data_IF_096319663009
#
_entry.id   IF_096319663009
#
_cell.length_a   1.000
_cell.length_b   1.000
_cell.length_c   1.000
_cell.angle_alpha   90.00
_cell.angle_beta   90.00
_cell.angle_gamma   90.00
#
_symmetry.space_group_name_H-M   'P 1'
#
loop_
_entity.id
_entity.type
_entity.pdbx_description
1 polymer ?
#
# COMPACT_ATOMS: atom_id res chain seq x y z
N UNK A 1 6.35 1.96 -29.97
CA UNK A 1 6.86 2.75 -29.06
C UNK A 1 6.81 2.15 -27.25
N UNK A 2 7.98 2.19 -26.79
CA UNK A 2 7.94 2.01 -25.53
C UNK A 2 7.15 2.63 -24.33
N UNK A 3 6.32 2.08 -23.48
CA UNK A 3 5.45 2.97 -22.95
C UNK A 3 6.24 3.03 -21.41
N UNK A 4 7.47 2.94 -21.27
CA UNK A 4 8.20 3.32 -20.24
C UNK A 4 8.77 4.49 -20.29
N UNK A 5 8.95 5.49 -19.97
CA UNK A 5 10.11 6.78 -19.67
C UNK A 5 10.75 6.60 -19.31
N UNK A 6 11.95 6.96 -19.48
CA UNK A 6 13.59 7.29 -18.66
C UNK A 6 13.89 8.21 -18.71
N UNK A 7 13.79 9.40 -18.64
CA UNK A 7 13.88 10.70 -18.29
C UNK A 7 12.62 11.31 -18.36
N UNK A 8 12.70 12.74 -17.00
CA UNK A 8 11.89 13.56 -17.00
C UNK A 8 10.73 14.09 -18.06
N UNK A 9 9.64 14.03 -18.22
CA UNK A 9 9.10 14.52 -19.48
C UNK A 9 8.76 16.21 -18.72
N UNK A 10 9.77 16.59 -18.96
CA UNK A 10 9.39 18.48 -18.79
C UNK A 10 8.43 19.10 -19.62
N UNK A 11 7.77 19.77 -18.51
CA UNK A 11 6.25 20.55 -19.80
C UNK A 11 5.18 19.65 -19.22
N UNK A 12 5.61 18.54 -19.08
CA UNK A 12 4.11 17.33 -18.83
C UNK A 12 3.66 17.07 -17.69
N UNK A 13 2.12 16.64 -17.42
CA UNK A 13 1.25 16.36 -16.10
C UNK A 13 2.14 14.96 -16.16
N UNK A 14 2.24 14.83 -14.59
CA UNK A 14 3.20 13.82 -14.47
C UNK A 14 2.32 13.38 -12.95
N UNK A 15 1.08 12.13 -13.40
CA UNK A 15 0.47 11.70 -11.67
C UNK A 15 1.45 10.71 -10.87
N UNK A 16 1.39 11.26 -9.60
CA UNK A 16 1.98 10.22 -8.54
C UNK A 16 1.30 9.70 -7.72
N UNK A 17 1.15 8.40 -7.80
CA UNK A 17 0.86 8.05 -6.56
C UNK A 17 1.03 8.63 -5.26
N UNK A 18 0.45 8.99 -4.60
CA UNK A 18 1.47 10.25 -3.83
C UNK A 18 0.95 9.33 -2.05
N UNK A 19 1.71 8.75 -1.04
CA UNK A 19 1.58 8.44 0.26
C UNK A 19 1.84 9.45 1.18
N UNK A 20 2.70 10.32 0.76
CA UNK A 20 3.37 11.56 1.62
C UNK A 20 4.46 11.21 2.96
N UNK A 21 5.25 9.96 2.34
CA UNK A 21 6.31 9.66 2.78
C UNK A 21 7.19 9.94 2.03
N UNK A 22 8.88 10.06 2.68
CA UNK A 22 10.01 10.61 1.98
C UNK A 22 10.34 10.81 0.59
N UNK A 23 9.92 9.07 -0.11
CA UNK A 23 10.34 9.03 -0.69
C UNK A 23 9.17 9.99 -2.49
N UNK A 24 8.21 9.65 -2.20
CA UNK A 24 7.24 10.39 -2.59
C UNK A 24 7.19 12.04 -2.55
N UNK A 25 7.18 12.39 -1.43
CA UNK A 25 7.24 14.09 -1.07
C UNK A 25 8.55 14.67 -2.02
N UNK A 26 9.61 13.75 -2.02
CA UNK A 26 11.15 14.37 -2.75
C UNK A 26 10.69 14.57 -4.06
N UNK A 27 9.94 13.39 -4.38
CA UNK A 27 9.61 13.11 -6.23
C UNK A 27 9.36 14.16 -6.58
N UNK A 28 7.85 14.26 -6.05
CA UNK A 28 7.34 15.66 -6.22
C UNK A 28 7.53 17.06 -6.20
N UNK A 29 8.71 17.48 -5.16
CA UNK A 29 9.24 18.55 -5.51
C UNK A 29 10.48 18.06 -6.85
N UNK A 30 11.42 17.33 -6.65
CA UNK A 30 12.24 17.46 -7.75
C UNK A 30 11.30 17.55 -9.48
N UNK A 31 10.33 16.71 -9.43
CA UNK A 31 9.79 16.98 -10.78
C UNK A 31 9.27 17.99 -10.56
N UNK A 32 8.89 18.90 -9.50
CA UNK A 32 8.37 20.49 -9.40
C UNK A 32 9.61 21.25 -10.32
N UNK A 33 10.54 21.26 -9.74
CA UNK A 33 11.89 22.13 -9.90
C UNK A 33 12.53 21.41 -11.34
N UNK A 34 12.61 20.35 -11.57
CA UNK A 34 13.00 20.09 -13.19
C UNK A 34 11.99 20.84 -13.96
N UNK A 35 10.72 21.04 -13.74
CA UNK A 35 10.16 21.38 -14.78
C UNK A 35 9.04 20.25 -15.24
N UNK A 36 8.74 19.37 -14.75
CA UNK A 36 7.60 18.29 -14.68
C UNK A 36 6.22 19.18 -14.40
N UNK A 37 5.50 18.70 -14.26
CA UNK A 37 4.17 19.31 -13.47
C UNK A 37 3.25 18.64 -12.21
N UNK A 38 4.03 18.22 -11.85
CA UNK A 38 3.57 16.77 -10.74
C UNK A 38 1.85 16.97 -10.30
N UNK A 39 1.12 15.96 -10.55
CA UNK A 39 -0.18 15.20 -9.97
C UNK A 39 -0.37 14.38 -9.10
N UNK A 40 -0.38 14.83 -7.70
CA UNK A 40 -0.67 13.84 -6.73
C UNK A 40 -2.03 13.15 -6.44
N UNK A 41 -2.01 11.75 -6.55
CA UNK A 41 -3.72 11.01 -6.26
C UNK A 41 -3.38 10.25 -5.09
N UNK A 42 -3.73 10.83 -3.79
CA UNK A 42 -3.73 9.51 -2.55
C UNK A 42 -4.47 8.67 -2.45
N UNK A 43 -4.70 7.46 -2.30
CA UNK A 43 -5.26 6.40 -2.71
C UNK A 43 -5.92 6.15 -0.76
N UNK A 44 -7.12 6.94 -0.29
CA UNK A 44 -7.88 5.64 0.65
C UNK A 44 -7.94 4.68 0.80
N UNK A 45 -7.04 3.89 1.28
CA UNK A 45 -7.43 2.54 1.30
C UNK A 45 -7.75 1.63 2.93
N UNK A 46 -8.06 2.92 3.52
CA UNK A 46 -7.93 2.02 4.74
C UNK A 46 -6.83 2.08 6.03
N UNK A 47 -5.76 2.48 5.40
CA UNK A 47 -4.16 2.01 5.99
C UNK A 47 -4.82 2.37 8.02
N UNK A 48 -4.45 1.21 8.38
CA UNK A 48 -4.62 1.25 9.88
C UNK A 48 -3.38 2.47 10.44
N UNK A 49 -2.32 2.71 9.93
CA UNK A 49 -1.37 2.97 10.21
C UNK A 49 -1.32 5.03 10.31
N UNK A 50 -2.45 5.99 9.30
CA UNK A 50 -2.23 6.88 8.47
C UNK A 50 -3.34 7.18 8.80
N UNK A 51 -3.56 7.92 10.34
CA UNK A 51 -4.60 8.34 11.01
C UNK A 51 -5.24 10.05 9.87
N UNK A 52 -4.27 10.79 8.90
CA UNK A 52 -5.03 12.16 8.47
C UNK A 52 -4.73 11.77 6.95
N UNK A 53 -5.20 10.78 6.33
CA UNK A 53 -5.25 10.88 4.97
C UNK A 53 -6.17 12.16 4.26
N UNK A 54 -6.71 12.84 4.86
CA UNK A 54 -7.59 13.79 4.26
C UNK A 54 -6.77 15.22 4.20
N UNK A 55 -5.51 14.99 5.22
CA UNK A 55 -4.69 16.11 5.34
C UNK A 55 -3.68 15.87 4.28
N UNK A 56 -2.98 14.79 3.33
CA UNK A 56 -2.13 14.18 2.66
C UNK A 56 -2.24 15.11 1.29
N UNK A 57 -3.21 15.33 0.69
CA UNK A 57 -3.31 16.77 -0.14
C UNK A 57 -3.03 17.80 0.01
N UNK A 58 -2.52 18.56 0.92
CA UNK A 58 -2.63 19.76 1.53
C UNK A 58 -1.00 19.72 1.71
N UNK A 59 -0.50 18.70 1.98
CA UNK A 59 0.94 18.09 2.39
C UNK A 59 1.79 18.16 0.67
N UNK A 60 1.27 17.37 -0.22
CA UNK A 60 1.35 17.31 -1.29
C UNK A 60 1.62 19.06 -2.06
N UNK A 61 0.52 20.00 -1.88
CA UNK A 61 0.39 21.11 -2.65
C UNK A 61 2.07 21.90 -2.44
N UNK A 62 2.56 21.79 -1.10
CA UNK A 62 3.73 22.20 -0.16
C UNK A 62 5.15 21.83 -1.09
N UNK A 63 4.94 20.52 -1.48
CA UNK A 63 5.86 20.30 -2.58
C UNK A 63 5.42 20.34 -4.36
N UNK A 64 4.61 21.19 -3.98
CA UNK A 64 4.81 21.68 -5.54
C UNK A 64 3.47 20.93 -6.25
N UNK A 65 3.17 20.27 -6.26
CA UNK A 65 1.70 19.48 -6.71
C UNK A 65 0.49 20.25 -7.51
N UNK A 66 0.73 20.08 -8.71
CA UNK A 66 -0.55 20.76 -9.30
C UNK A 66 -2.09 20.61 -8.98
N UNK A 67 -1.99 19.27 -8.93
CA UNK A 67 -3.13 18.66 -8.80
C UNK A 67 -2.90 17.81 -7.20
N UNK A 68 -4.10 17.83 -6.63
CA UNK A 68 -3.89 17.14 -5.40
C UNK A 68 -4.91 16.31 -4.87
N UNK A 69 -5.59 15.01 -4.69
CA UNK A 69 -6.40 14.87 -4.11
C UNK A 69 -6.44 13.20 -3.51
N UNK A 70 -7.32 13.28 -2.69
CA UNK A 70 -7.73 11.71 -2.34
C UNK A 70 -9.12 11.12 -2.86
N UNK A 71 -8.81 10.01 -3.19
CA UNK A 71 -9.10 9.15 -3.82
C UNK A 71 -9.59 8.21 -2.88
N UNK A 72 -10.75 7.89 -2.39
CA UNK A 72 -12.02 7.02 -1.69
C UNK A 72 -11.51 5.92 -1.98
N UNK A 73 -10.81 5.01 -1.76
CA UNK A 73 -10.63 3.75 -2.76
C UNK A 73 -11.49 2.13 -1.67
N UNK A 74 -11.55 2.44 -0.50
CA UNK A 74 -12.16 1.61 0.37
C UNK A 74 -13.19 0.72 0.07
N UNK A 75 -14.05 1.07 -0.59
CA UNK A 75 -15.35 0.54 -0.60
C UNK A 75 -15.15 -0.68 -2.10
N UNK A 76 -14.15 -0.22 -3.05
CA UNK A 76 -13.89 -1.27 -4.37
C UNK A 76 -12.55 -2.32 -3.63
N UNK A 77 -11.63 -1.83 -2.59
CA UNK A 77 -11.01 -2.58 -2.00
C UNK A 77 -11.65 -3.60 -1.32
N UNK A 78 -12.60 -3.48 -0.02
CA UNK A 78 -13.45 -3.96 0.29
C UNK A 78 -13.93 -5.24 -0.60
N UNK A 79 -14.91 -4.91 -1.85
CA UNK A 79 -15.68 -5.88 -2.90
C UNK A 79 -14.42 -6.62 -3.35
N UNK A 80 -13.44 -6.35 -3.59
CA UNK A 80 -12.02 -7.68 -4.29
C UNK A 80 -11.63 -8.22 -3.13
N UNK A 81 -11.74 -8.01 -1.89
CA UNK A 81 -11.27 -8.88 -0.52
C UNK A 81 -12.57 -9.81 -0.42
N UNK A 82 -13.69 -9.55 -0.05
CA UNK A 82 -14.64 -10.38 -0.53
C UNK A 82 -15.24 -11.33 -1.31
N UNK A 83 -14.78 -10.92 -2.62
CA UNK A 83 -14.46 -11.37 -4.05
C UNK A 83 -13.57 -12.75 -3.64
N UNK A 84 -12.18 -12.34 -3.49
CA UNK A 84 -11.36 -13.32 -2.92
C UNK A 84 -11.22 -13.84 -1.76
N UNK A 85 -11.77 -13.92 -0.97
CA UNK A 85 -12.54 -15.18 0.02
C UNK A 85 -13.68 -15.98 -0.51
N UNK A 86 -14.41 -15.30 -1.22
CA UNK A 86 -15.75 -16.38 -1.72
C UNK A 86 -15.07 -17.48 -2.36
N UNK A 87 -13.53 -16.85 -3.45
CA UNK A 87 -13.01 -17.99 -4.37
C UNK A 87 -12.10 -18.85 -3.83
N UNK A 88 -11.42 -18.21 -2.42
CA UNK A 88 -10.46 -18.59 -1.31
C UNK A 88 -9.02 -18.67 -2.43
N UNK A 89 -8.87 -17.14 -3.08
CA UNK A 89 -7.73 -16.93 -4.12
C UNK A 89 -6.56 -16.82 -3.03
N UNK A 90 -6.26 -18.11 -2.40
CA UNK A 90 -4.65 -17.81 -1.57
C UNK A 90 -4.09 -18.73 -1.41
N UNK A 91 -2.91 -18.68 -2.35
CA UNK A 91 -1.50 -19.55 -2.66
C UNK A 91 -0.39 -19.73 -2.03
N UNK A 92 -0.30 -18.79 -1.10
CA UNK A 92 0.60 -18.59 -0.32
C UNK A 92 0.11 -18.82 1.09
N UNK A 93 1.00 -20.82 2.32
CA UNK A 93 0.53 -21.12 3.03
C UNK A 93 1.31 -21.73 3.49
N UNK A 94 1.74 -22.09 4.67
CA UNK A 94 2.72 -23.17 5.91
C UNK A 94 2.11 -23.58 6.86
N UNK A 95 1.96 -24.60 7.17
CA UNK A 95 1.78 -25.21 8.30
C UNK A 95 0.09 -24.93 8.21
N UNK A 96 -0.74 -24.66 7.12
CA UNK A 96 -2.05 -24.26 7.24
C UNK A 96 -2.33 -22.96 7.85
N UNK A 97 -1.85 -22.07 8.03
CA UNK A 97 -1.52 -20.32 7.91
C UNK A 97 -1.56 -20.08 6.39
N UNK A 98 -2.55 -19.19 6.60
CA UNK A 98 -2.51 -18.29 4.97
C UNK A 98 -2.01 -16.94 5.08
N UNK A 99 -1.46 -16.30 3.79
CA UNK A 99 -1.85 -15.29 3.36
C UNK A 99 -2.22 -14.53 2.34
N UNK A 100 -3.13 -13.70 2.80
CA UNK A 100 -4.83 -13.47 2.16
C UNK A 100 -4.48 -12.70 0.79
N UNK A 101 -2.82 -12.73 0.71
CA UNK A 101 -3.32 -11.57 -0.52
C UNK A 101 -3.46 -10.27 -0.48
N UNK A 102 -3.28 -9.17 0.67
CA UNK A 102 -3.91 -8.47 0.78
C UNK A 102 -3.17 -7.20 -0.26
N UNK A 103 -1.31 -7.47 -0.08
CA UNK A 103 -0.91 -6.38 -0.86
C UNK A 103 -1.53 -6.50 -2.38
N UNK A 104 -1.31 -7.74 -3.39
CA UNK A 104 -2.10 -8.06 -4.51
C UNK A 104 -2.93 -6.95 -4.71
N UNK A 105 -4.28 -7.59 -4.07
CA UNK A 105 -5.85 -6.83 -3.72
C UNK A 105 -5.56 -5.47 -3.98
N UNK A 106 -4.27 -4.75 -2.86
CA UNK A 106 -4.40 -3.47 -2.73
C UNK A 106 -3.93 -2.77 -3.87
N UNK A 107 -3.16 -3.46 -4.53
CA UNK A 107 -3.03 -2.89 -5.66
C UNK A 107 -3.53 -3.16 -7.14
N UNK A 108 -4.48 -4.20 -6.95
CA UNK A 108 -5.24 -4.15 -8.72
C UNK A 108 -6.62 -2.93 -8.46
N UNK A 109 -6.66 -3.00 -6.89
CA UNK A 109 -7.56 -1.64 -6.58
C UNK A 109 -7.05 -0.35 -7.09
N UNK A 110 -5.76 0.23 -6.33
CA UNK A 110 -4.81 1.23 -6.51
C UNK A 110 -4.35 1.39 -7.28
N UNK A 111 -3.71 0.49 -8.81
CA UNK A 111 -3.77 0.29 -9.99
C UNK A 111 -4.34 0.92 -11.00
N UNK A 112 -5.60 0.43 -10.92
CA UNK A 112 -6.84 0.94 -11.53
C UNK A 112 -7.64 2.02 -11.07
N UNK A 113 -8.07 2.57 -10.01
CA UNK A 113 -8.73 4.13 -9.80
C UNK A 113 -7.95 4.51 -9.94
N UNK A 114 -6.46 4.76 -9.37
CA UNK A 114 -5.52 6.13 -9.18
C UNK A 114 -5.09 6.19 -10.79
N UNK A 115 -5.24 5.26 -11.75
CA UNK A 115 -4.95 5.74 -12.97
C UNK A 115 -6.37 6.14 -13.82
N UNK A 116 -7.68 5.78 -13.50
CA UNK A 116 -8.93 6.17 -13.89
C UNK A 116 -9.08 7.92 -13.00
N UNK A 117 -8.24 8.18 -11.67
CA UNK A 117 -8.31 9.51 -11.58
C UNK A 117 -7.44 10.30 -11.95
N UNK A 118 -6.21 9.63 -12.27
CA UNK A 118 -5.34 10.45 -13.38
C UNK A 118 -5.96 10.95 -14.62
N UNK A 119 -6.54 9.95 -15.42
CA UNK A 119 -7.45 10.02 -16.60
C UNK A 119 -8.11 10.81 -16.76
N UNK A 120 -9.11 11.21 -15.59
CA UNK A 120 -9.98 12.47 -15.47
C UNK A 120 -9.58 14.04 -15.70
N UNK A 121 -8.39 13.93 -14.65
CA UNK A 121 -7.62 15.37 -14.82
C UNK A 121 -6.87 15.22 -16.52
N UNK A 122 -6.93 14.62 -16.92
CA UNK A 122 -5.66 14.61 -18.57
C UNK A 122 -4.77 14.12 -17.94
N UNK A 123 -3.95 13.25 -17.23
CA UNK A 123 -2.59 13.15 -16.57
C UNK A 123 -2.81 11.78 -16.93
N UNK A 124 -1.81 12.01 -18.65
CA UNK A 124 -1.39 10.29 -18.97
C UNK A 124 -0.34 9.89 -19.01
N UNK A 125 0.51 10.39 -18.21
CA UNK A 125 1.91 9.64 -17.72
C UNK A 125 1.62 9.96 -15.68
N UNK A 126 2.45 8.25 -15.50
CA UNK A 126 2.45 8.17 -14.32
C UNK A 126 3.60 7.97 -13.58
N UNK A 127 4.51 8.57 -13.39
CA UNK A 127 5.72 9.17 -12.14
C UNK A 127 5.56 7.77 -11.39
N UNK A 128 6.08 6.35 -11.82
CA UNK A 128 5.73 5.17 -10.55
C UNK A 128 7.02 5.17 -9.81
N UNK A 129 7.35 5.38 -9.06
CA UNK A 129 8.24 4.87 -8.07
C UNK A 129 8.73 2.87 -7.36
N UNK A 130 7.62 2.40 -8.13
CA UNK A 130 7.99 1.07 -8.15
C UNK A 130 9.50 0.71 -8.13
N UNK A 131 9.92 -0.48 -7.13
CA UNK A 131 11.65 -1.01 -7.46
C UNK A 131 11.76 -1.74 -8.39
N UNK A 132 12.82 -1.89 -9.14
CA UNK A 132 12.95 -2.80 -10.15
C UNK A 132 12.90 -4.19 -9.95
N UNK A 133 13.06 -4.80 -8.57
CA UNK A 133 13.18 -5.46 -8.14
C UNK A 133 11.91 -6.22 -6.93
N UNK A 134 10.95 -5.05 -7.05
CA UNK A 134 9.66 -5.94 -6.48
C UNK A 134 8.77 -6.19 -7.65
N UNK A 135 7.67 -6.78 -6.95
CA UNK A 135 6.67 -7.44 -7.64
C UNK A 135 5.58 -6.20 -7.98
N UNK A 136 5.73 -5.08 -7.39
CA UNK A 136 4.59 -4.05 -7.89
C UNK A 136 4.86 -3.14 -9.04
N UNK A 137 6.43 -3.23 -9.25
CA UNK A 137 6.69 -3.10 -10.72
C UNK A 137 5.37 -3.38 -11.36
N UNK A 138 5.87 -4.34 -11.39
CA UNK A 138 4.84 -5.49 -12.72
C UNK A 138 3.28 -5.38 -12.73
N UNK A 139 2.80 -5.56 -11.81
CA UNK A 139 1.51 -5.63 -11.07
C UNK A 139 1.05 -3.97 -11.57
N UNK A 140 1.64 -2.62 -11.25
CA UNK A 140 1.05 -1.49 -11.61
C UNK A 140 1.55 -0.92 -12.94
N UNK A 141 2.39 -1.73 -13.96
CA UNK A 141 2.68 -1.80 -15.52
C UNK A 141 0.96 -2.45 -16.22
N UNK A 142 1.00 -3.21 -15.72
CA UNK A 142 -0.45 -4.49 -16.22
C UNK A 142 -1.41 -3.41 -15.78
N UNK A 143 -2.07 -3.26 -14.29
CA UNK A 143 -3.24 -2.96 -14.16
C UNK A 143 -3.15 -1.42 -14.73
N UNK A 144 -2.15 -0.49 -14.65
CA UNK A 144 -2.23 0.61 -15.26
C UNK A 144 -2.69 0.61 -16.64
N UNK A 145 -1.78 0.33 -17.45
CA UNK A 145 -2.52 0.17 -18.96
C UNK A 145 -3.57 -0.45 -19.38
N UNK A 146 -4.27 -1.41 -18.36
CA UNK A 146 -5.83 -1.96 -18.37
C UNK A 146 -6.87 -0.93 -18.28
N UNK A 147 -6.52 -0.12 -17.43
CA UNK A 147 -7.24 1.29 -16.61
C UNK A 147 -6.70 2.46 -18.12
N UNK A 148 -6.10 2.48 -19.01
CA UNK A 148 -5.89 4.16 -19.39
C UNK A 148 -4.55 2.75 -20.62
N UNK A 149 -5.12 2.62 -21.55
CA UNK A 149 -4.31 2.10 -22.87
C UNK A 149 -3.17 3.21 -23.19
N UNK A 150 -3.78 4.34 -23.02
CA UNK A 150 -2.57 5.29 -23.69
C UNK A 150 -1.45 6.25 -22.68
N UNK A 151 -1.50 4.87 -21.28
CA UNK A 151 -0.73 5.52 -20.65
C UNK A 151 0.73 5.43 -20.38
N UNK A 152 1.65 6.32 -20.19
CA UNK A 152 3.03 6.14 -20.23
C UNK A 152 3.70 5.97 -18.96
N UNK A 153 4.91 5.66 -18.66
CA UNK A 153 5.31 5.24 -17.26
C UNK A 153 6.54 5.98 -17.21
N UNK A 154 6.61 6.84 -16.03
CA UNK A 154 7.79 7.81 -16.20
C UNK A 154 8.53 6.94 -14.73
N UNK A 155 10.00 6.21 -14.65
CA UNK A 155 10.77 5.41 -13.77
C UNK A 155 11.55 6.16 -13.36
N UNK A 156 11.29 7.26 -12.15
CA UNK A 156 12.44 7.47 -11.52
C UNK A 156 14.10 7.16 -11.60
N UNK A 157 13.86 6.28 -11.13
CA UNK A 157 15.52 5.49 -11.22
C UNK A 157 15.74 4.64 -12.27
N UNK A 158 15.61 5.52 -13.68
CA UNK A 158 16.22 5.04 -14.83
C UNK A 158 16.52 6.50 -15.48
N UNK A 159 16.06 7.61 -14.82
CA UNK A 159 16.69 9.25 -14.69
C UNK A 159 17.79 8.97 -13.90
N UNK A 160 18.97 9.38 -14.89
CA UNK A 160 20.46 9.55 -14.63
C UNK A 160 20.48 10.87 -13.30
N UNK A 161 19.47 11.57 -13.56
CA UNK A 161 19.91 13.17 -12.79
C UNK A 161 19.15 12.90 -11.59
N UNK A 162 17.93 11.78 -11.79
CA UNK A 162 17.04 11.75 -10.39
C UNK A 162 18.10 10.80 -9.90
N UNK A 163 18.88 9.99 -10.15
CA UNK A 163 19.43 8.93 -9.40
C UNK A 163 21.05 9.98 -8.80
N UNK A 164 21.37 10.53 -9.34
CA UNK A 164 22.81 11.47 -9.17
C UNK A 164 22.51 12.30 -7.81
N UNK A 165 21.16 13.19 -7.94
CA UNK A 165 20.51 14.06 -7.03
C UNK A 165 20.17 12.98 -5.72
N UNK A 166 19.31 12.07 -5.81
CA UNK A 166 18.28 11.80 -5.13
C UNK A 166 18.69 10.09 -4.44
N UNK A 167 19.89 9.34 -4.93
CA UNK A 167 20.16 8.18 -4.66
C UNK A 167 19.85 7.05 -3.73
N UNK A 168 19.73 8.03 -2.36
CA UNK A 168 19.44 7.24 -1.39
C UNK A 168 18.78 8.38 -0.37
N UNK A 169 18.38 7.50 0.76
CA UNK A 169 17.43 8.60 1.76
C UNK A 169 17.96 9.56 2.25
N UNK A 170 19.27 9.27 2.70
CA UNK A 170 20.09 10.64 3.25
C UNK A 170 20.04 12.05 2.37
N UNK A 171 20.31 11.70 1.25
CA UNK A 171 20.36 12.68 0.10
C UNK A 171 18.70 13.00 -0.72
N UNK A 172 17.91 12.35 -0.24
CA UNK A 172 16.40 12.68 -0.37
C UNK A 172 16.17 14.12 0.72
N UNK A 173 16.24 13.70 1.59
CA UNK A 173 16.04 14.23 3.32
C UNK A 173 16.78 16.00 3.07
N UNK A 174 18.05 15.45 2.81
CA UNK A 174 18.78 16.82 2.43
C UNK A 174 18.48 18.32 1.52
N UNK A 175 18.17 17.41 0.20
CA UNK A 175 17.60 17.83 -0.67
C UNK A 175 16.10 18.63 -0.50
N UNK A 176 15.27 18.28 0.25
CA UNK A 176 14.54 18.66 0.78
C UNK A 176 14.77 19.96 1.65
N UNK A 177 15.23 19.75 2.54
CA UNK A 177 16.05 20.80 3.91
C UNK A 177 16.68 21.99 3.16
N UNK A 178 17.45 21.65 1.73
CA UNK A 178 18.26 22.63 1.37
C UNK A 178 16.72 23.67 0.35
N UNK A 179 15.89 23.00 -0.38
CA UNK A 179 14.92 23.68 -1.02
C UNK A 179 13.98 24.34 -0.21
N UNK A 180 14.11 24.10 1.03
CA UNK A 180 13.20 25.24 2.29
C UNK A 180 11.75 24.39 2.25
N UNK A 181 11.48 23.04 1.72
CA UNK A 181 10.83 22.02 2.10
C UNK A 181 10.69 20.97 3.14
N UNK A 182 9.24 20.67 3.83
CA UNK A 182 9.21 20.34 4.84
C UNK A 182 9.43 18.81 4.98
N UNK A 183 10.45 18.90 5.95
CA UNK A 183 10.65 17.30 5.80
C UNK A 183 10.27 16.60 7.11
N UNK A 184 9.85 15.08 6.96
CA UNK A 184 9.29 14.69 8.48
C UNK A 184 10.09 13.60 8.34
N UNK A 185 11.05 13.48 9.31
CA UNK A 185 11.89 12.51 9.77
C UNK A 185 10.77 11.16 9.65
N UNK A 186 10.87 9.90 8.94
CA UNK A 186 10.89 9.07 9.48
C UNK A 186 11.40 8.04 10.56
N UNK A 187 10.80 8.10 11.48
CA UNK A 187 11.58 6.88 12.76
C UNK A 187 12.23 5.37 11.93
N UNK A 188 13.39 5.15 12.42
CA UNK A 188 14.00 4.12 11.71
C UNK A 188 13.49 3.02 11.92
N UNK A 189 12.49 2.17 11.34
CA UNK A 189 11.66 0.45 11.77
C UNK A 189 12.92 -0.50 11.32
N UNK A 190 12.79 -1.29 11.85
CA UNK A 190 13.42 -2.42 12.01
C UNK A 190 13.07 -3.60 10.55
N UNK A 191 11.70 -2.55 10.17
CA UNK A 191 11.36 -3.65 8.97
C UNK A 191 10.67 -2.55 8.08
N UNK A 192 10.12 -3.03 6.88
CA UNK A 192 9.22 -2.03 6.09
C UNK A 192 7.83 -2.24 6.35
N UNK A 193 6.61 -1.57 6.24
CA UNK A 193 5.47 -1.69 6.38
C UNK A 193 4.57 -1.69 5.21
N UNK A 194 4.04 -2.40 4.24
CA UNK A 194 2.92 -1.96 3.70
C UNK A 194 1.14 -2.12 4.33
N UNK A 195 0.13 -1.59 4.02
CA UNK A 195 -0.86 -1.66 4.52
C UNK A 195 -2.08 -1.26 3.73
N UNK A 196 -2.87 -2.03 4.20
CA UNK A 196 -4.47 -1.29 3.81
C UNK A 196 -5.79 -2.01 4.75
N UNK A 197 -7.30 -1.99 4.03
CA UNK A 197 -7.78 -2.16 5.30
C UNK A 197 -7.85 -3.43 5.67
N UNK A 198 -7.54 -4.60 4.70
CA UNK A 198 -7.70 -6.20 4.80
C UNK A 198 -6.30 -6.64 5.70
N UNK A 199 -5.47 -6.00 5.63
CA UNK A 199 -3.92 -6.38 6.36
C UNK A 199 -2.92 -5.63 6.02
N UNK A 200 -1.64 -5.73 6.92
CA UNK A 200 -0.54 -5.40 6.75
C UNK A 200 0.41 -6.07 6.35
N UNK A 201 1.68 -6.13 5.72
CA UNK A 201 2.96 -7.14 5.57
C UNK A 201 3.97 -6.33 5.55
N UNK A 202 4.80 -7.13 6.81
CA UNK A 202 6.30 -6.14 6.95
C UNK A 202 7.40 -7.66 6.32
N UNK A 203 8.24 -6.94 6.29
CA UNK A 203 9.38 -7.58 5.21
C UNK A 203 10.82 -6.90 5.10
N UNK A 204 11.97 -6.98 4.82
CA UNK A 204 13.21 -6.75 4.75
C UNK A 204 13.84 -6.66 6.16
N UNK A 205 15.23 -5.77 5.86
CA UNK A 205 15.93 -5.34 6.70
C UNK A 205 15.91 -6.49 7.55
N UNK A 206 15.76 -6.35 8.87
CA UNK A 206 16.20 -7.45 9.81
C UNK A 206 15.24 -8.83 9.50
N UNK A 207 14.01 -8.82 9.05
CA UNK A 207 13.13 -9.78 8.56
C UNK A 207 13.72 -10.83 7.42
N UNK A 208 14.97 -9.80 6.60
CA UNK A 208 15.61 -11.17 5.34
C UNK A 208 16.47 -12.45 6.63
N UNK A 209 16.96 -12.09 7.67
CA UNK A 209 17.11 -13.65 7.78
C UNK A 209 16.35 -14.11 9.45
N UNK A 210 15.86 -15.35 8.35
CA UNK A 210 15.29 -16.87 9.17
C UNK A 210 15.37 -16.87 10.21
N UNK A 211 16.48 -16.96 10.78
CA UNK A 211 16.64 -17.01 12.93
C UNK A 211 15.92 -15.61 13.67
N UNK A 212 15.60 -14.33 12.68
CA UNK A 212 14.91 -13.60 13.24
C UNK A 212 13.56 -14.14 13.46
N UNK A 213 12.82 -14.04 14.70
CA UNK A 213 11.32 -14.33 14.84
C UNK A 213 10.26 -13.26 14.29
N UNK A 214 9.29 -13.67 13.95
CA UNK A 214 8.00 -12.66 13.83
C UNK A 214 7.54 -12.13 15.54
N UNK A 215 8.21 -12.65 16.17
CA UNK A 215 7.86 -11.39 17.64
C UNK A 215 8.63 -10.21 17.56
N UNK A 216 9.59 -9.48 16.36
CA UNK A 216 10.09 -8.60 16.37
C UNK A 216 9.33 -7.47 15.93
N UNK A 217 8.07 -8.02 15.48
CA UNK A 217 7.16 -7.32 15.08
C UNK A 217 6.34 -6.42 16.03
N UNK A 218 6.22 -5.33 15.30
CA UNK A 218 4.63 -4.49 16.75
C UNK A 218 3.71 -4.69 15.35
N UNK A 219 2.95 -5.20 15.63
CA UNK A 219 1.38 -5.39 14.79
C UNK A 219 1.01 -3.88 14.82
N UNK A 220 0.27 -3.53 14.00
CA UNK A 220 -1.09 -2.88 13.63
C UNK A 220 -1.83 -2.98 13.49
N UNK A 221 -2.35 -3.65 13.34
CA UNK A 221 -4.12 -4.51 13.13
C UNK A 221 -4.06 -5.13 14.78
N UNK A 222 -3.26 -5.52 15.18
CA UNK A 222 -3.70 -6.27 16.43
C UNK A 222 -3.00 -6.02 17.36
N UNK A 223 -3.14 -7.28 18.77
CA UNK A 223 -2.29 -7.40 19.53
C UNK A 223 -1.31 -8.38 19.20
N UNK A 224 0.37 -8.11 20.58
CA UNK A 224 1.19 -9.17 20.34
C UNK A 224 0.76 -10.54 20.97
N UNK A 225 0.04 -11.25 20.31
CA UNK A 225 -0.40 -12.31 21.51
C UNK A 225 0.43 -13.52 21.88
N UNK A 226 1.56 -13.14 21.50
CA UNK A 226 3.03 -13.93 22.10
C UNK A 226 3.38 -13.34 23.12
N UNK A 227 3.38 -12.73 23.25
CA UNK A 227 3.76 -11.60 24.63
C UNK A 227 2.70 -12.04 26.09
N UNK A 228 3.57 -12.79 26.85
CA UNK A 228 2.51 -13.08 27.91
C UNK A 228 1.75 -11.83 28.51
N UNK A 229 2.52 -10.71 28.67
CA UNK A 229 2.18 -9.48 29.75
C UNK A 229 0.73 -9.30 28.64
N UNK A 230 0.29 -9.57 27.79
CA UNK A 230 -0.66 -9.29 27.07
C UNK A 230 -2.14 -9.95 27.03
N UNK A 231 -2.89 -9.24 28.03
CA UNK A 231 -3.86 -10.26 28.75
C UNK A 231 -5.32 -10.21 27.14
N UNK A 232 -5.75 -11.49 26.95
CA UNK A 232 -6.83 -11.44 25.89
C UNK A 232 -7.53 -12.69 26.50
N UNK A 233 -8.74 -11.72 26.51
CA UNK A 233 -10.06 -12.23 26.93
C UNK A 233 -10.44 -13.20 25.82
N UNK A 234 -11.26 -14.45 26.18
CA UNK A 234 -11.86 -15.05 25.19
C UNK A 234 -13.14 -14.35 24.55
N UNK A 235 -13.48 -14.40 23.52
CA UNK A 235 -14.57 -14.28 23.20
C UNK A 235 -15.50 -14.58 21.99
N UNK A 236 -16.94 -14.91 22.09
CA UNK A 236 -17.90 -15.62 21.14
C UNK A 236 -18.08 -15.10 19.94
N UNK A 237 -17.59 -15.14 18.67
CA UNK A 237 -18.44 -14.32 17.63
C UNK A 237 -19.29 -15.34 16.66
N UNK A 238 -20.48 -14.51 16.47
CA UNK A 238 -21.34 -15.46 15.49
C UNK A 238 -21.06 -14.16 14.06
N UNK A 239 -20.60 -14.79 13.34
CA UNK A 239 -20.54 -14.24 11.66
C UNK A 239 -21.66 -14.58 10.95
N UNK A 240 -22.69 -13.87 10.27
CA UNK A 240 -23.84 -14.23 9.55
C UNK A 240 -23.87 -13.92 7.85
N UNK A 241 -23.52 -15.17 6.87
CA UNK A 241 -23.79 -15.00 6.19
C UNK A 241 -24.67 -15.11 4.90
N UNK A 242 -24.96 -14.16 3.95
CA UNK A 242 -26.35 -14.61 3.21
C UNK A 242 -25.94 -14.70 1.80
N UNK A 243 -25.99 -15.70 1.18
CA UNK A 243 -25.43 -15.62 0.14
C UNK A 243 -24.27 -16.08 -0.49
N UNK A 244 -23.33 -16.27 0.51
CA UNK A 244 -21.97 -16.41 0.34
C UNK A 244 -21.44 -14.69 0.73
N UNK A 245 -22.33 -13.84 0.67
CA UNK A 245 -21.61 -12.72 1.28
C UNK A 245 -21.89 -12.03 2.93
N UNK A 246 -20.67 -11.81 3.79
CA UNK A 246 -20.99 -11.70 4.90
C UNK A 246 -21.96 -10.47 5.63
N UNK A 247 -22.99 -10.06 6.29
CA UNK A 247 -23.90 -9.58 6.42
C UNK A 247 -24.23 -8.90 7.90
N UNK A 248 -23.64 -9.57 8.78
CA UNK A 248 -23.67 -9.32 10.27
C UNK A 248 -22.44 -9.96 11.17
N UNK A 249 -22.43 -9.28 12.22
CA UNK A 249 -21.17 -9.62 12.90
C UNK A 249 -22.27 -9.50 14.60
N UNK A 250 -22.05 -10.96 15.54
CA UNK A 250 -22.91 -10.85 16.76
C UNK A 250 -24.47 -10.39 16.42
N UNK A 251 -24.81 -10.50 15.90
CA UNK A 251 -26.37 -10.58 15.00
C UNK A 251 -26.60 -8.52 14.83
N UNK A 252 -25.39 -7.92 15.01
CA UNK A 252 -25.48 -6.48 14.33
C UNK A 252 -24.94 -6.46 12.77
N UNK A 253 -26.12 -6.26 11.80
CA UNK A 253 -26.16 -6.28 10.56
C UNK A 253 -25.37 -4.94 10.05
N UNK A 254 -24.74 -5.16 9.04
CA UNK A 254 -23.89 -3.95 8.34
C UNK A 254 -24.12 -3.95 6.62
N UNK A 255 -25.36 -2.42 6.66
CA UNK A 255 -25.76 -2.29 5.34
C UNK A 255 -24.14 -1.39 4.39
N UNK A 256 -23.24 -0.91 4.91
CA UNK A 256 -21.88 -0.33 4.55
C UNK A 256 -21.02 -1.81 5.01
N UNK A 257 -20.26 -2.55 3.60
CA UNK A 257 -19.78 -3.53 3.69
C UNK A 257 -17.67 -2.79 4.76
N UNK A 258 -17.66 -1.82 4.42
CA UNK A 258 -16.54 -1.18 4.91
C UNK A 258 -16.66 -1.34 5.97
N UNK A 259 -17.52 -0.89 6.82
CA UNK A 259 -17.90 -0.80 8.44
C UNK A 259 -17.40 -2.22 8.95
N UNK A 260 -18.15 -3.35 8.16
CA UNK A 260 -18.58 -4.73 8.47
C UNK A 260 -16.49 -4.99 8.12
N UNK A 261 -16.07 -5.14 7.89
CA UNK A 261 -14.71 -5.01 7.37
C UNK A 261 -13.49 -4.49 8.69
N UNK A 262 -14.20 -3.20 9.24
CA UNK A 262 -13.66 -2.31 10.21
C UNK A 262 -13.86 -3.37 11.86
N UNK A 263 -15.25 -3.42 11.77
CA UNK A 263 -15.43 -4.58 13.13
C UNK A 263 -15.02 -5.34 12.78
N UNK A 264 -15.41 -6.35 11.79
CA UNK A 264 -14.18 -7.88 11.44
C UNK A 264 -12.75 -7.44 12.00
N UNK A 265 -12.45 -6.60 11.42
CA UNK A 265 -10.34 -6.11 12.10
C UNK A 265 -10.42 -6.32 13.35
N UNK A 266 -11.22 -5.19 14.36
CA UNK A 266 -11.33 -4.88 15.47
C UNK A 266 -11.67 -6.28 16.37
N UNK A 267 -12.46 -6.97 15.98
CA UNK A 267 -12.74 -8.62 16.87
C UNK A 267 -11.35 -9.62 16.69
N UNK A 268 -10.56 -9.41 15.13
CA UNK A 268 -9.83 -10.33 14.77
C UNK A 268 -8.63 -9.75 15.26
N UNK A 269 -8.66 -8.79 15.75
CA UNK A 269 -7.43 -7.67 16.32
C UNK A 269 -6.71 -8.36 17.82
N UNK A 270 -7.63 -9.93 18.37
CA UNK A 270 -6.65 -10.45 19.18
C UNK A 270 -5.62 -11.71 18.59
N UNK A 271 -4.95 -11.01 17.03
CA UNK A 271 -3.72 -11.55 16.97
C UNK A 271 -4.07 -12.37 15.84
N UNK A 272 -5.52 -12.69 15.45
CA UNK A 272 -6.15 -13.95 14.89
C UNK A 272 -5.57 -13.34 12.96
N UNK A 273 -4.91 -14.38 12.13
CA UNK A 273 -4.62 -14.41 10.69
C UNK A 273 -3.27 -13.75 11.07
N UNK A 274 -2.48 -13.55 11.64
CA UNK A 274 -0.97 -13.79 11.50
C UNK A 274 -0.50 -14.25 11.28
N UNK A 275 0.86 -14.27 10.06
CA UNK A 275 1.43 -15.55 9.63
C UNK A 275 3.15 -15.25 9.14
N UNK A 276 3.90 -16.14 9.29
CA UNK A 276 5.45 -15.98 8.39
C UNK A 276 5.16 -16.56 7.18
N UNK A 277 5.36 -16.36 5.95
CA UNK A 277 5.88 -17.03 4.77
C UNK A 277 7.24 -16.44 4.19
N UNK A 278 7.79 -17.86 3.29
CA UNK A 278 8.16 -17.23 2.64
C UNK A 278 7.92 -17.91 1.34
N UNK A 279 7.67 -16.80 0.16
CA UNK A 279 6.86 -16.60 -0.93
C UNK A 279 7.76 -16.72 -2.17
N UNK A 280 7.06 -16.83 -3.31
CA UNK A 280 8.32 -16.72 -4.43
C UNK A 280 7.61 -15.42 -5.26
N UNK A 281 8.28 -14.46 -5.38
CA UNK A 281 8.00 -13.28 -6.17
C UNK A 281 7.54 -13.65 -7.51
N UNK A 282 7.42 -12.61 -8.17
CA UNK A 282 6.76 -13.12 -9.66
C UNK A 282 8.38 -13.14 -10.72
N UNK A 283 9.36 -12.45 -10.26
CA UNK A 283 10.98 -12.62 -10.77
C UNK A 283 11.24 -14.09 -10.65
N UNK A 284 10.96 -14.64 -9.96
CA UNK A 284 11.68 -15.96 -9.91
C UNK A 284 12.29 -16.45 -8.48
N UNK A 285 12.32 -15.23 -7.66
CA UNK A 285 13.24 -15.53 -6.54
C UNK A 285 12.43 -15.24 -5.06
N UNK A 286 13.14 -15.50 -4.20
CA UNK A 286 12.25 -15.67 -2.93
C UNK A 286 12.58 -14.46 -2.31
N UNK A 287 10.96 -14.19 -1.40
CA UNK A 287 11.38 -13.46 -0.11
C UNK A 287 10.62 -13.60 1.23
N UNK A 288 11.01 -13.37 1.93
CA UNK A 288 9.77 -13.28 3.83
C UNK A 288 9.06 -12.11 3.91
N UNK A 289 8.06 -12.42 4.47
CA UNK A 289 7.45 -11.60 5.33
C UNK A 289 6.54 -11.83 6.41
N UNK A 290 6.18 -11.31 7.34
CA UNK A 290 5.08 -11.40 8.31
C UNK A 290 4.10 -10.43 8.11
N UNK A 291 2.60 -11.39 8.32
CA UNK A 291 1.61 -10.80 7.62
C UNK A 291 0.43 -10.63 8.80
N UNK A 292 -0.47 -9.74 9.01
CA UNK A 292 -1.56 -9.80 9.29
C UNK A 292 -2.86 -9.50 8.63
N UNK A 293 -4.00 -9.81 8.99
CA UNK A 293 -4.65 -10.00 8.17
C UNK A 293 -6.25 -10.31 8.62
N UNK A 294 -6.97 -9.99 10.36
CA UNK A 294 -7.59 -10.21 11.33
C UNK A 294 -9.00 -9.88 10.74
N UNK A 295 -9.62 -9.28 10.24
CA UNK A 295 -10.87 -9.38 9.68
C UNK A 295 -10.63 -10.62 8.37
N UNK A 296 -9.73 -10.09 7.49
CA UNK A 296 -9.87 -11.57 6.25
C UNK A 296 -9.89 -13.18 6.93
N UNK A 297 -9.57 -13.07 8.24
CA UNK A 297 -8.87 -14.31 8.60
C UNK A 297 -10.25 -14.59 9.69
N UNK A 298 -11.00 -13.64 10.08
CA UNK A 298 -11.92 -14.15 10.87
C UNK A 298 -13.30 -14.18 9.67
N UNK A 299 -13.18 -13.74 8.76
CA UNK A 299 -14.10 -14.20 7.97
C UNK A 299 -14.00 -15.53 6.80
N UNK A 300 -12.74 -15.76 6.58
CA UNK A 300 -12.25 -17.30 5.94
C UNK A 300 -12.83 -17.99 6.60
#
# INVERSE_FOLDING_TARGET
MSKVLTSLPVGERVGIAFSGGLDTSVAVAWMRDKGAIPCTYTADIGQPDEPDIAGVPERAKQYGAEIARAVDIKPQLVEEGLAALACGAFHIRSGGKAYFNTTPLGRAVTGTMLVRAMQADGVNIWGDGSTYKGNDIERFYRYGLMANPELRIYKPWLDAAFVEELGGRHEMSEWLVEHGLPYRDSTEKAYSTDANIWGATHEAKVLEHLDVSLEVVEPIMGVKFWDPSVAIETEDVAVTFEAGRPVAINGQRYDDPVALVLEANAIGGHGLGMSDQIENRIIEAKSRGIYEAPGMALLF
#
